data_IF_166581117267
#
_entry.id   IF_166581117267
#
_cell.length_a   1.000
_cell.length_b   1.000
_cell.length_c   1.000
_cell.angle_alpha   90.00
_cell.angle_beta   90.00
_cell.angle_gamma   90.00
#
_symmetry.space_group_name_H-M   'P 1'
#
loop_
_entity.id
_entity.type
_entity.pdbx_description
1 polymer ?
#
# COMPACT_ATOMS: atom_id res chain seq x y z
N UNK A 1 12.76 -10.33 -3.47
CA UNK A 1 11.99 -9.99 -4.17
C UNK A 1 10.65 -9.29 -3.87
N UNK A 2 10.57 -8.86 -4.73
CA UNK A 2 9.28 -8.03 -4.26
C UNK A 2 8.83 -7.30 -5.72
N UNK A 3 7.30 -6.51 -5.55
CA UNK A 3 6.39 -6.49 -7.03
C UNK A 3 6.43 -5.01 -7.12
N UNK A 4 6.68 -4.37 -7.78
CA UNK A 4 6.41 -2.54 -8.33
C UNK A 4 5.08 -2.96 -8.85
N UNK A 5 4.16 -2.24 -8.46
CA UNK A 5 2.98 -2.46 -9.31
C UNK A 5 2.45 -0.98 -9.93
N UNK A 6 1.89 -0.84 -11.33
CA UNK A 6 1.86 0.77 -11.76
C UNK A 6 0.18 0.44 -12.73
N UNK A 7 -0.63 1.78 -12.20
CA UNK A 7 -1.65 1.71 -13.00
C UNK A 7 -1.40 2.90 -14.50
N UNK A 8 -2.15 2.09 -14.85
CA UNK A 8 -1.67 3.00 -16.42
C UNK A 8 -3.36 3.71 -16.97
N UNK A 9 -3.54 4.74 -17.18
CA UNK A 9 -4.27 5.01 -18.19
C UNK A 9 -4.33 5.19 -19.55
N UNK A 10 -5.02 4.10 -20.09
CA UNK A 10 -4.64 3.93 -21.35
C UNK A 10 -4.98 5.46 -22.21
N UNK A 11 -5.83 5.70 -22.19
CA UNK A 11 -6.07 7.14 -23.33
C UNK A 11 -5.06 7.81 -23.34
N UNK A 12 -4.39 8.02 -21.88
CA UNK A 12 -3.40 8.90 -22.16
C UNK A 12 -1.74 8.37 -22.00
N UNK A 13 -1.42 6.81 -22.10
CA UNK A 13 -0.74 6.18 -21.91
C UNK A 13 0.26 6.60 -21.33
N UNK A 14 -0.50 7.12 -19.97
CA UNK A 14 0.06 7.34 -18.80
C UNK A 14 0.25 6.88 -17.17
N UNK A 15 1.49 7.20 -16.58
CA UNK A 15 1.12 5.78 -15.34
C UNK A 15 0.69 6.93 -14.24
N UNK A 16 -0.44 6.20 -13.43
CA UNK A 16 -1.03 7.19 -12.80
C UNK A 16 -1.20 7.42 -11.19
N UNK A 17 -0.82 5.81 -10.96
CA UNK A 17 -0.59 5.13 -9.94
C UNK A 17 0.60 4.02 -9.41
N UNK A 18 1.06 4.14 -8.45
CA UNK A 18 1.83 2.82 -7.95
C UNK A 18 2.02 2.22 -6.92
N UNK A 19 2.28 1.05 -6.88
CA UNK A 19 2.22 0.58 -5.27
C UNK A 19 3.50 -0.50 -5.35
N UNK A 20 4.38 -0.33 -4.38
CA UNK A 20 5.63 -1.09 -4.53
C UNK A 20 5.80 -1.93 -2.83
N UNK A 21 5.64 -3.23 -3.53
CA UNK A 21 5.50 -4.38 -2.09
C UNK A 21 6.83 -5.06 -2.20
N UNK A 22 7.44 -5.78 -1.05
CA UNK A 22 8.69 -5.72 -0.58
C UNK A 22 8.28 -7.40 -0.15
N UNK A 23 9.12 -8.68 0.06
CA UNK A 23 8.94 -9.96 0.15
C UNK A 23 9.79 -9.94 1.16
N UNK A 24 9.76 -10.23 2.88
CA UNK A 24 10.88 -10.86 3.23
C UNK A 24 11.15 -12.38 3.76
N UNK A 25 9.88 -13.24 2.84
CA UNK A 25 9.84 -14.68 2.95
C UNK A 25 8.86 -15.27 4.48
N UNK A 26 8.66 -13.99 4.60
CA UNK A 26 7.62 -14.17 6.15
C UNK A 26 6.60 -13.27 5.75
N UNK A 27 6.32 -12.53 5.25
CA UNK A 27 5.36 -11.34 5.64
C UNK A 27 5.62 -10.78 4.23
N UNK A 28 4.52 -10.07 3.38
CA UNK A 28 4.28 -8.84 2.56
C UNK A 28 4.75 -7.50 2.50
N UNK A 29 4.92 -6.13 2.74
CA UNK A 29 4.82 -5.53 3.34
C UNK A 29 5.03 -4.00 2.38
N UNK A 30 3.92 -3.07 2.41
CA UNK A 30 3.13 -2.39 1.50
C UNK A 30 4.41 -1.25 1.69
N UNK A 31 5.33 -0.82 0.88
CA UNK A 31 5.87 0.64 1.29
C UNK A 31 5.02 1.95 0.42
N UNK A 32 5.23 1.71 -0.53
CA UNK A 32 4.49 2.74 -1.41
C UNK A 32 3.37 2.80 -1.81
N UNK A 33 2.15 3.40 -1.83
CA UNK A 33 1.13 3.77 -2.46
C UNK A 33 0.02 5.06 -2.68
N UNK A 34 -0.11 5.14 -3.88
CA UNK A 34 0.17 6.31 -4.43
C UNK A 34 -0.99 6.62 -5.57
N UNK A 35 -1.81 7.51 -6.23
CA UNK A 35 -2.57 8.29 -7.32
C UNK A 35 -1.92 9.49 -7.99
N UNK A 36 -1.71 9.54 -8.62
CA UNK A 36 -1.48 10.86 -9.25
C UNK A 36 -2.42 12.48 -8.87
N UNK A 37 -2.25 13.04 -8.02
CA UNK A 37 -3.03 14.23 -7.60
C UNK A 37 -4.13 14.02 -9.08
N UNK A 38 -4.42 14.10 -10.10
CA UNK A 38 -5.07 14.68 -10.75
C UNK A 38 -6.25 13.56 -11.57
N UNK A 39 -5.34 12.17 -10.74
CA UNK A 39 -6.61 11.13 -11.13
C UNK A 39 -7.48 10.95 -9.80
N UNK A 40 -6.99 11.81 -8.82
CA UNK A 40 -8.08 11.13 -7.20
C UNK A 40 -8.86 11.40 -7.21
N UNK A 41 -9.94 10.62 -6.17
CA UNK A 41 -11.33 10.34 -7.18
C UNK A 41 -11.94 9.96 -7.90
N UNK A 42 -11.60 9.30 -8.47
CA UNK A 42 -11.82 8.33 -9.81
C UNK A 42 -12.01 6.65 -9.00
N UNK A 43 -11.59 6.60 -7.84
CA UNK A 43 -11.74 5.28 -7.87
C UNK A 43 -11.00 4.14 -8.03
N UNK A 44 -9.88 4.80 -8.66
CA UNK A 44 -8.50 4.21 -9.14
C UNK A 44 -7.67 3.34 -8.17
N UNK A 45 -7.42 4.24 -6.67
CA UNK A 45 -6.92 3.45 -5.59
C UNK A 45 -7.47 2.65 -5.27
N UNK A 46 -8.76 2.50 -5.61
CA UNK A 46 -9.50 1.20 -5.39
C UNK A 46 -9.03 0.02 -6.07
N UNK A 47 -8.67 -0.10 -7.41
CA UNK A 47 -8.20 -0.79 -8.53
C UNK A 47 -6.79 -1.15 -7.82
N UNK A 48 -5.74 -0.34 -7.57
CA UNK A 48 -4.25 -0.72 -7.11
C UNK A 48 -4.32 -1.62 -5.79
N UNK A 49 -5.46 -1.12 -4.40
CA UNK A 49 -5.66 -1.32 -3.60
C UNK A 49 -6.02 -3.27 -3.92
N UNK A 50 -6.52 -3.16 -4.19
CA UNK A 50 -7.69 -4.75 -5.38
C UNK A 50 -6.53 -5.45 -5.34
N UNK A 51 -5.76 -5.02 -6.09
CA UNK A 51 -4.58 -5.78 -7.35
C UNK A 51 -3.37 -6.30 -6.38
N UNK A 52 -2.50 -5.27 -4.94
CA UNK A 52 -1.90 -5.32 -4.20
C UNK A 52 -2.45 -6.63 -3.05
N UNK A 53 -3.64 -6.65 -2.71
CA UNK A 53 -4.12 -7.50 -2.02
C UNK A 53 -4.22 -9.09 -2.21
N UNK A 54 -4.67 -8.79 -3.96
CA UNK A 54 -4.45 -10.09 -4.75
C UNK A 54 -3.13 -10.76 -4.23
N UNK A 55 -1.77 -9.63 -4.88
CA UNK A 55 -1.20 -10.51 -4.71
C UNK A 55 -0.75 -11.48 -3.17
N UNK A 56 -0.86 -10.59 -2.32
CA UNK A 56 -0.73 -11.41 -0.74
C UNK A 56 -1.80 -12.80 -0.71
N UNK A 57 -3.31 -12.81 -1.66
CA UNK A 57 -3.76 -13.98 -1.51
C UNK A 57 -3.28 -14.66 -2.22
N UNK A 58 -2.48 -14.54 -3.28
CA UNK A 58 -1.59 -15.64 -3.99
C UNK A 58 -0.52 -16.29 -3.73
N UNK A 59 0.15 -15.38 -3.00
CA UNK A 59 1.45 -15.80 -2.09
C UNK A 59 0.87 -16.69 -0.93
N UNK A 60 0.13 -16.25 -0.01
CA UNK A 60 -0.38 -16.60 0.85
C UNK A 60 0.48 -16.30 2.70
N UNK A 61 0.73 -14.95 2.17
CA UNK A 61 1.32 -14.39 2.68
C UNK A 61 0.59 -13.14 3.95
N UNK A 62 0.75 -12.74 4.69
CA UNK A 62 -0.07 -11.25 5.38
C UNK A 62 0.54 -10.33 4.76
N UNK A 63 0.18 -9.41 4.48
CA UNK A 63 0.84 -7.90 4.30
C UNK A 63 0.30 -6.67 5.05
N UNK A 64 1.57 -6.50 5.70
CA UNK A 64 1.55 -4.96 6.88
C UNK A 64 1.93 -3.42 5.70
N UNK A 65 0.87 -2.68 6.33
CA UNK A 65 1.48 -1.29 5.74
C UNK A 65 1.95 -0.24 7.17
N UNK A 66 2.47 0.49 6.39
CA UNK A 66 2.14 1.69 7.78
C UNK A 66 1.26 2.80 7.02
N UNK A 67 0.43 3.81 8.20
CA UNK A 67 0.25 4.94 7.35
C UNK A 67 -0.57 5.44 8.77
N UNK A 68 -0.15 6.96 8.04
CA UNK A 68 -0.08 7.98 9.18
C UNK A 68 -1.56 8.37 9.75
N UNK A 69 -1.25 8.18 11.40
CA UNK A 69 -2.58 8.61 12.05
C UNK A 69 -4.07 9.50 11.63
N UNK A 70 -3.45 10.51 11.03
CA UNK A 70 -4.66 11.24 10.55
C UNK A 70 -5.06 11.16 9.11
N UNK A 71 -4.14 10.23 8.30
CA UNK A 71 -4.68 10.07 7.03
C UNK A 71 -6.03 9.05 7.12
N UNK A 72 -7.09 9.89 7.35
CA UNK A 72 -8.13 9.22 7.34
C UNK A 72 -8.77 8.62 6.07
N UNK A 73 -8.37 9.03 5.13
CA UNK A 73 -9.01 8.90 3.71
C UNK A 73 -8.40 7.04 3.36
N UNK A 74 -7.09 7.36 3.89
CA UNK A 74 -6.18 6.14 3.22
C UNK A 74 -6.48 5.35 4.04
N UNK A 75 -6.78 5.07 5.83
CA UNK A 75 -7.18 4.15 6.57
C UNK A 75 -8.52 3.14 5.99
N UNK A 76 -9.46 4.43 5.43
CA UNK A 76 -10.70 3.90 5.62
C UNK A 76 -10.76 2.85 4.05
N UNK A 77 -9.58 3.23 2.86
CA UNK A 77 -9.32 2.55 1.64
C UNK A 77 -9.09 1.25 2.42
N UNK A 78 -7.33 1.08 3.25
CA UNK A 78 -7.04 -0.13 3.86
C UNK A 78 -8.20 -1.24 4.26
N UNK A 79 -8.88 -0.43 5.19
CA UNK A 79 -9.80 -1.05 6.02
C UNK A 79 -10.51 -1.95 5.07
N UNK A 80 -11.31 -1.14 4.04
CA UNK A 80 -12.58 -2.07 2.81
C UNK A 80 -11.38 -3.10 2.91
N UNK A 81 -9.90 -3.14 2.19
CA UNK A 81 -9.19 -4.61 1.37
C UNK A 81 -8.79 -5.54 2.31
N UNK A 82 -9.32 -5.58 3.31
CA UNK A 82 -8.92 -6.29 4.83
C UNK A 82 -7.82 -6.00 5.29
N UNK A 83 -7.51 -4.60 5.19
CA UNK A 83 -6.30 -4.57 6.58
C UNK A 83 -7.24 -4.15 7.59
N UNK A 84 -6.37 -4.46 8.62
CA UNK A 84 -6.70 -4.02 10.16
C UNK A 84 -5.66 -3.82 11.11
N UNK A 85 -6.33 -3.07 12.35
CA UNK A 85 -5.23 -2.32 13.11
C UNK A 85 -4.47 -2.99 13.79
N UNK A 86 -3.26 -3.17 13.96
CA UNK A 86 -2.23 -4.16 15.36
C UNK A 86 -2.59 -3.17 16.12
N UNK A 87 -3.69 -3.46 17.08
CA UNK A 87 -3.81 -2.35 18.02
C UNK A 87 -2.60 -2.76 19.54
N UNK A 88 -1.98 -4.42 19.10
CA UNK A 88 -1.17 -4.84 20.32
C UNK A 88 0.26 -4.37 19.91
N UNK A 89 0.41 -3.24 19.12
CA UNK A 89 1.98 -3.44 18.77
C UNK A 89 2.30 -1.65 18.08
N UNK A 90 3.35 -1.13 18.29
CA UNK A 90 3.62 0.36 18.22
C UNK A 90 5.09 0.60 17.52
N UNK A 91 4.86 1.34 16.61
CA UNK A 91 6.04 1.48 15.37
C UNK A 91 6.60 2.06 16.50
N UNK A 92 8.25 1.64 16.51
CA UNK A 92 9.46 2.56 17.02
C UNK A 92 10.42 2.71 16.28
N UNK A 93 11.42 3.90 16.36
CA UNK A 93 12.14 3.94 15.24
C UNK A 93 13.09 4.75 16.20
N UNK A 94 14.41 4.89 15.33
CA UNK A 94 15.48 5.48 15.37
C UNK A 94 16.01 6.36 14.75
N UNK A 95 15.79 7.98 14.47
CA UNK A 95 15.77 8.41 13.17
C UNK A 95 17.55 8.96 13.21
N UNK A 96 18.23 8.83 14.40
CA UNK A 96 19.77 9.47 14.93
C UNK A 96 20.53 8.49 15.62
N UNK A 97 21.39 7.93 14.84
CA UNK A 97 22.26 6.66 15.84
C UNK A 97 23.53 7.46 16.40
N UNK A 98 23.61 9.08 16.17
CA UNK A 98 24.65 9.67 17.05
C UNK A 98 24.02 10.30 18.15
N UNK A 99 24.56 9.92 19.18
CA UNK A 99 23.88 10.39 20.15
C UNK A 99 23.69 11.28 20.85
#
# INVERSE_FOLDING_TARGET
>A
GGFFLVLEYLPLKRIVGSAWITNDHRRLYLHHFGIDPDFQGKKLSHLLAQASVEIGKKMGLQMKLEVHATNEKAKNLYLKYGFKDLGDYEVMIIRNYEK
#
